data_IF_249138498787
#
_entry.id   IF_249138498787
#
_cell.length_a   1.000
_cell.length_b   1.000
_cell.length_c   1.000
_cell.angle_alpha   90.00
_cell.angle_beta   90.00
_cell.angle_gamma   90.00
#
_symmetry.space_group_name_H-M   'P 1'
#
loop_
_entity.id
_entity.type
_entity.pdbx_description
1 polymer ?
#
# COMPACT_ATOMS: atom_id res chain seq x y z
N UNK A 1 14.67 20.44 9.84
CA UNK A 1 14.87 18.97 11.45
C UNK A 1 13.19 19.40 12.19
N UNK A 2 12.91 20.89 12.69
CA UNK A 2 11.79 21.04 13.37
C UNK A 2 10.56 20.47 13.10
N UNK A 3 10.30 20.27 11.70
CA UNK A 3 8.97 20.27 10.90
C UNK A 3 8.45 18.80 10.67
N UNK A 4 9.90 17.85 11.16
CA UNK A 4 9.73 16.77 10.06
C UNK A 4 8.44 15.61 10.96
N UNK A 5 8.62 16.04 12.68
CA UNK A 5 7.71 15.47 13.69
C UNK A 5 6.46 15.86 13.62
N UNK A 6 5.94 16.69 13.10
CA UNK A 6 4.63 17.62 12.95
C UNK A 6 4.01 16.96 11.33
N UNK A 7 4.97 16.53 10.68
CA UNK A 7 3.95 16.37 9.49
C UNK A 7 3.38 14.61 9.79
N UNK A 8 3.64 13.80 10.65
CA UNK A 8 3.50 12.48 11.11
C UNK A 8 2.29 12.60 12.38
N UNK A 9 2.60 13.81 12.82
CA UNK A 9 1.13 13.51 13.63
C UNK A 9 0.26 14.35 13.11
N UNK A 10 0.14 15.30 12.21
CA UNK A 10 -0.97 15.90 11.06
C UNK A 10 -1.47 14.45 10.47
N UNK A 11 -0.24 13.93 10.41
CA UNK A 11 -1.36 12.75 9.31
C UNK A 11 -2.00 11.48 9.83
N UNK A 12 -1.92 11.65 11.09
CA UNK A 12 -2.83 10.68 11.55
C UNK A 12 -3.67 11.45 12.28
N UNK A 13 -3.68 12.80 13.18
CA UNK A 13 -4.99 13.30 13.44
C UNK A 13 -5.93 13.42 12.05
N UNK A 14 -5.52 13.74 11.05
CA UNK A 14 -6.17 13.61 9.32
C UNK A 14 -6.92 12.23 9.19
N UNK A 15 -5.86 11.19 9.54
CA UNK A 15 -6.83 10.02 9.37
C UNK A 15 -7.35 9.66 10.25
N UNK A 16 -7.64 9.91 11.74
CA UNK A 16 -8.71 9.82 12.31
C UNK A 16 -10.25 10.09 12.24
N UNK A 17 -10.22 11.30 11.94
CA UNK A 17 -11.69 12.02 11.12
C UNK A 17 -12.79 11.24 10.90
N UNK A 18 -11.33 10.34 9.77
CA UNK A 18 -12.62 9.43 8.59
C UNK A 18 -13.05 9.90 7.54
N UNK A 19 -12.76 11.65 7.76
CA UNK A 19 -13.16 12.30 6.23
C UNK A 19 -12.62 11.69 5.41
N UNK A 20 -12.90 11.24 3.92
CA UNK A 20 -12.13 10.99 2.18
C UNK A 20 -10.59 12.13 2.38
N UNK A 21 -11.36 13.44 2.51
CA UNK A 21 -10.33 14.29 2.01
C UNK A 21 -9.22 14.55 2.89
N UNK A 22 -9.21 14.37 3.84
CA UNK A 22 -8.35 14.37 4.80
C UNK A 22 -7.93 12.60 4.84
N UNK A 23 -7.92 11.84 4.91
CA UNK A 23 -7.53 10.46 4.54
C UNK A 23 -6.05 11.23 3.45
N UNK A 24 -6.83 11.52 2.15
CA UNK A 24 -6.41 11.90 1.02
C UNK A 24 -4.77 13.21 1.17
N UNK A 25 -5.48 13.48 2.04
CA UNK A 25 -4.12 14.96 2.81
C UNK A 25 -3.27 14.01 3.54
N UNK A 26 -3.49 13.11 4.45
CA UNK A 26 -2.67 12.30 5.53
C UNK A 26 -1.68 11.51 4.05
N UNK A 27 -2.11 10.90 3.42
CA UNK A 27 -1.37 10.38 2.30
C UNK A 27 -0.15 10.97 1.31
N UNK A 28 -0.79 12.37 0.98
CA UNK A 28 0.05 13.24 0.31
C UNK A 28 0.89 13.86 1.26
N UNK A 29 1.26 14.11 2.70
CA UNK A 29 2.00 13.98 3.73
C UNK A 29 2.53 13.52 3.74
N UNK A 30 2.42 11.95 4.10
CA UNK A 30 3.43 10.62 3.52
C UNK A 30 4.13 10.38 2.64
N UNK A 31 3.70 10.76 1.32
CA UNK A 31 4.39 10.47 0.19
C UNK A 31 5.41 11.65 0.27
N UNK A 32 5.28 12.79 0.51
CA UNK A 32 6.62 13.46 0.90
C UNK A 32 7.50 13.66 1.79
N UNK A 33 6.97 13.18 2.88
CA UNK A 33 7.40 13.12 3.92
C UNK A 33 8.18 11.85 4.65
N UNK A 34 7.27 10.89 4.23
CA UNK A 34 7.77 9.77 5.00
C UNK A 34 9.19 8.71 4.68
N UNK A 35 10.26 9.56 4.12
CA UNK A 35 11.28 9.03 3.66
C UNK A 35 12.58 9.73 4.96
N UNK A 36 12.05 10.62 5.71
CA UNK A 36 12.37 11.22 6.85
C UNK A 36 12.20 10.38 8.15
N UNK A 37 11.47 8.77 8.09
CA UNK A 37 11.33 8.02 9.10
C UNK A 37 10.69 6.82 8.74
N UNK A 38 11.02 5.98 7.80
CA UNK A 38 10.82 4.40 7.29
C UNK A 38 10.12 3.88 8.34
N UNK A 39 10.90 3.90 9.44
CA UNK A 39 9.92 2.95 10.70
C UNK A 39 8.85 3.66 11.09
N UNK A 40 8.62 4.60 11.30
CA UNK A 40 7.52 5.68 11.65
C UNK A 40 6.50 5.27 10.60
N UNK A 41 6.79 5.38 9.54
CA UNK A 41 5.73 5.07 7.89
C UNK A 41 5.24 4.00 8.18
N UNK A 42 6.20 2.93 8.07
CA UNK A 42 5.78 1.57 8.09
C UNK A 42 4.61 1.20 9.36
N UNK A 43 5.43 2.11 10.47
CA UNK A 43 3.86 1.70 11.48
C UNK A 43 2.68 2.67 11.36
N UNK A 44 2.72 3.65 10.85
CA UNK A 44 1.38 4.17 10.39
C UNK A 44 0.56 3.39 9.41
N UNK A 45 1.72 3.04 8.45
CA UNK A 45 0.81 2.22 7.45
C UNK A 45 0.23 0.84 7.65
N UNK A 46 0.44 0.35 8.95
CA UNK A 46 0.19 -0.79 9.31
C UNK A 46 -0.94 -0.42 10.30
N UNK A 47 -1.12 0.49 10.96
CA UNK A 47 -2.19 1.37 11.67
C UNK A 47 -3.35 1.71 10.70
N UNK A 48 -3.41 2.51 9.50
CA UNK A 48 -4.18 3.17 8.62
C UNK A 48 -4.65 1.56 7.80
N UNK A 49 -3.98 0.58 7.67
CA UNK A 49 -4.56 -0.28 6.82
C UNK A 49 -5.42 -0.99 7.61
N UNK A 50 -6.03 -0.79 8.50
CA UNK A 50 -6.78 -1.54 9.89
C UNK A 50 -8.02 -0.65 9.63
N UNK A 51 -8.27 0.31 9.17
CA UNK A 51 -9.39 1.32 8.38
C UNK A 51 -9.68 1.79 7.44
N UNK A 52 -9.52 0.88 6.27
CA UNK A 52 -9.45 1.11 4.79
C UNK A 52 -11.12 0.80 4.54
N UNK A 53 -11.41 1.31 4.21
CA UNK A 53 -13.14 1.04 4.04
C UNK A 53 -13.34 1.28 2.01
N UNK A 54 -12.48 1.51 1.44
CA UNK A 54 -13.04 2.42 0.02
C UNK A 54 -11.54 2.21 -0.98
N UNK A 55 -11.72 1.96 -2.14
CA UNK A 55 -10.94 2.03 -3.42
C UNK A 55 -9.92 3.41 -3.49
N UNK A 56 -10.24 3.76 -3.05
CA UNK A 56 -9.58 5.15 -3.22
C UNK A 56 -8.56 5.69 -2.43
N UNK A 57 -9.03 5.07 -0.85
CA UNK A 57 -7.88 4.93 0.21
C UNK A 57 -6.87 4.06 0.24
N UNK A 58 -7.22 2.86 -0.23
CA UNK A 58 -6.43 1.85 -0.45
C UNK A 58 -5.43 1.80 -1.38
N UNK A 59 -5.85 2.22 -2.46
CA UNK A 59 -4.92 2.65 -3.44
C UNK A 59 -3.90 3.73 -3.59
N UNK A 60 -4.64 4.88 -2.83
CA UNK A 60 -4.12 6.03 -1.79
C UNK A 60 -2.98 5.59 -1.34
N UNK A 61 -2.96 4.42 -0.21
CA UNK A 61 -2.18 4.17 0.49
C UNK A 61 -1.52 3.34 0.23
N UNK A 62 -1.30 2.11 -0.72
CA UNK A 62 -0.89 1.47 -1.35
C UNK A 62 0.42 2.03 -2.42
N UNK A 63 0.10 2.94 -3.06
CA UNK A 63 0.42 3.44 -3.85
C UNK A 63 1.59 4.82 -3.72
N UNK A 64 0.86 5.80 -3.24
CA UNK A 64 1.64 6.86 -2.94
C UNK A 64 2.05 7.33 -1.55
N UNK A 65 1.63 6.72 -0.09
CA UNK A 65 2.19 6.62 0.89
C UNK A 65 3.63 5.98 1.47
N UNK A 66 3.45 4.99 0.46
CA UNK A 66 5.14 3.98 0.85
C UNK A 66 5.81 4.94 -0.22
N UNK A 67 5.54 5.68 -1.74
CA UNK A 67 6.38 6.19 -2.51
C UNK A 67 7.78 6.66 -2.28
N UNK A 68 7.73 7.04 -0.87
CA UNK A 68 9.33 7.41 -0.62
C UNK A 68 10.04 6.70 -0.36
N UNK A 69 9.72 5.58 0.10
CA UNK A 69 10.72 4.25 0.32
C UNK A 69 10.58 2.91 -0.48
N UNK A 70 9.61 3.19 -1.48
CA UNK A 70 9.58 1.75 -2.42
C UNK A 70 10.62 1.20 -2.89
N UNK A 71 12.05 2.42 -3.21
CA UNK A 71 13.22 1.79 -3.49
C UNK A 71 14.52 1.43 -2.93
N UNK A 72 13.93 1.45 -1.29
CA UNK A 72 14.71 1.34 -0.59
C UNK A 72 14.47 -0.18 0.63
N UNK A 73 13.04 -0.31 0.69
CA UNK A 73 12.34 -1.03 1.77
C UNK A 73 11.80 -1.87 1.16
N UNK A 74 12.32 -2.40 0.43
CA UNK A 74 11.63 -3.20 -0.54
C UNK A 74 11.22 -5.14 0.00
N UNK A 75 11.84 -5.10 0.84
CA UNK A 75 11.75 -6.42 1.92
C UNK A 75 10.97 -6.06 3.06
N UNK A 76 10.84 -5.12 3.60
CA UNK A 76 9.75 -4.40 4.21
C UNK A 76 8.32 -4.80 3.74
N UNK A 77 8.34 -3.93 2.40
CA UNK A 77 6.80 -4.40 2.12
C UNK A 77 6.76 -5.37 1.79
N UNK A 78 7.41 -6.12 1.32
CA UNK A 78 7.37 -7.04 0.47
C UNK A 78 6.58 -8.44 1.95
N UNK A 79 7.54 -8.27 2.84
CA UNK A 79 6.63 -8.87 4.44
C UNK A 79 5.72 -8.49 4.43
N UNK A 80 4.90 -7.17 4.53
CA UNK A 80 3.97 -6.58 4.86
C UNK A 80 2.95 -7.26 3.75
N UNK A 81 3.16 -7.59 2.53
CA UNK A 81 2.78 -7.47 1.71
C UNK A 81 1.95 -9.32 1.79
N UNK A 82 2.57 -9.79 2.24
CA UNK A 82 2.80 -11.46 2.73
C UNK A 82 1.52 -11.89 3.94
N UNK A 83 2.06 -11.13 4.55
CA UNK A 83 1.19 -11.31 5.88
C UNK A 83 -0.51 -10.30 5.14
N UNK A 84 -0.92 -9.43 4.70
CA UNK A 84 -1.75 -9.01 4.05
C UNK A 84 -2.41 -9.72 3.06
N UNK A 85 -1.88 -10.62 2.44
CA UNK A 85 -2.50 -11.58 1.25
C UNK A 85 -3.58 -12.64 2.50
N UNK A 86 -3.24 -12.98 3.59
CA UNK A 86 -3.75 -14.17 3.99
C UNK A 86 -4.68 -13.58 4.90
N UNK A 87 -4.73 -11.90 4.90
CA UNK A 87 -6.01 -11.12 5.78
C UNK A 87 -7.09 -11.93 5.87
N UNK A 88 -8.35 -12.20 7.16
CA UNK A 88 -9.61 -11.55 7.11
C UNK A 88 -10.26 -10.57 6.47
N UNK A 89 -9.56 -9.46 6.52
CA UNK A 89 -9.77 -8.31 5.81
C UNK A 89 -9.62 -7.96 4.05
N UNK A 90 -10.95 -7.61 3.82
CA UNK A 90 -11.12 -7.39 2.19
C UNK A 90 -9.76 -6.65 1.69
N UNK A 91 -9.94 -5.76 2.59
CA UNK A 91 -9.08 -4.39 2.03
C UNK A 91 -7.73 -4.37 2.24
N UNK A 92 -7.21 -5.39 3.18
CA UNK A 92 -6.01 -5.34 3.37
C UNK A 92 -5.46 -6.98 2.14
N UNK A 93 -6.35 -7.76 1.92
CA UNK A 93 -6.13 -8.78 0.86
C UNK A 93 -5.65 -7.87 -0.35
N UNK A 94 -6.53 -6.70 -0.99
CA UNK A 94 -6.26 -5.82 -1.41
C UNK A 94 -5.23 -4.79 -1.66
N UNK A 95 -4.91 -4.58 -0.50
CA UNK A 95 -3.61 -4.26 -0.56
C UNK A 95 -2.63 -4.53 -0.57
N UNK A 96 -2.02 -5.74 -0.21
CA UNK A 96 -1.17 -6.98 -0.57
C UNK A 96 -0.48 -7.03 -1.79
N UNK A 97 -1.82 -6.38 -2.96
CA UNK A 97 -1.72 -6.68 -4.76
C UNK A 97 -1.28 -5.01 -4.86
N UNK A 98 -1.44 -4.11 -4.43
CA UNK A 98 -1.85 -2.58 -4.49
C UNK A 98 -0.59 -1.69 -4.43
N UNK A 99 0.25 -2.37 -2.81
CA UNK A 99 1.55 -1.95 -2.04
C UNK A 99 2.41 -2.78 -3.02
N UNK A 100 2.44 -3.94 -3.47
CA UNK A 100 3.82 -4.18 -4.54
C UNK A 100 3.80 -3.78 -6.02
N UNK A 101 2.62 -2.97 -6.70
CA UNK A 101 2.23 -1.97 -8.01
C UNK A 101 3.58 -2.04 -8.08
N UNK A 102 4.32 -1.36 -8.03
CA UNK A 102 5.32 -0.33 -8.63
C UNK A 102 6.43 -1.23 -8.89
N UNK A 103 6.70 -2.46 -8.43
CA UNK A 103 7.37 -3.41 -8.64
C UNK A 103 7.26 -4.06 -9.90
N UNK A 104 6.26 -3.95 -10.56
CA UNK A 104 5.80 -4.85 -11.99
C UNK A 104 6.39 -4.45 -12.55
N UNK A 105 6.89 -3.62 -12.74
CA UNK A 105 8.65 -2.67 -13.32
C UNK A 105 9.60 -3.70 -13.51
N UNK A 106 9.57 -4.40 -12.25
CA UNK A 106 11.05 -5.55 -12.05
C UNK A 106 10.59 -6.51 -12.16
N UNK A 107 11.22 -6.82 -13.80
CA UNK A 107 11.26 -8.78 -13.69
C UNK A 107 11.68 -9.29 -12.52
N UNK A 108 12.78 -9.14 -12.48
CA UNK A 108 13.57 -9.82 -11.20
C UNK A 108 12.16 -9.83 -9.90
N UNK A 109 11.23 -8.82 -9.69
CA UNK A 109 10.40 -9.19 -8.22
C UNK A 109 9.33 -9.66 -9.13
N UNK A 110 8.63 -10.18 -10.53
CA UNK A 110 8.11 -10.20 -10.66
C UNK A 110 7.41 -12.00 -10.41
N UNK A 111 8.41 -13.18 -9.86
CA UNK A 111 8.27 -14.35 -9.01
C UNK A 111 7.47 -14.24 -7.66
N UNK A 112 7.86 -12.73 -6.94
CA UNK A 112 7.55 -13.17 -5.58
C UNK A 112 5.88 -11.88 -6.08
N UNK A 113 5.59 -11.22 -6.79
CA UNK A 113 4.46 -10.41 -6.69
C UNK A 113 3.47 -11.74 -7.04
N UNK A 114 4.17 -12.76 -8.59
CA UNK A 114 2.97 -13.80 -9.08
C UNK A 114 2.73 -14.87 -7.91
N UNK A 115 3.69 -14.95 -6.77
CA UNK A 115 2.88 -15.92 -5.32
C UNK A 115 2.00 -15.19 -5.27
N UNK A 116 1.71 -13.59 -4.51
CA UNK A 116 0.88 -12.95 -4.10
C UNK A 116 -0.53 -12.97 -4.82
N UNK A 117 -0.45 -12.74 -6.02
CA UNK A 117 -1.27 -13.19 -7.23
C UNK A 117 -1.91 -13.96 -7.37
N UNK A 118 -1.10 -15.34 -7.09
CA UNK A 118 -1.83 -16.43 -6.96
C UNK A 118 -2.81 -17.08 -6.08
N UNK A 119 -2.18 -16.66 -4.89
CA UNK A 119 -2.95 -16.65 -3.66
C UNK A 119 -4.43 -15.89 -3.27
N UNK A 120 -4.78 -15.03 -4.22
CA UNK A 120 -5.52 -14.54 -4.48
C UNK A 120 -6.32 -14.39 -6.07
N UNK A 121 -5.94 -15.32 -6.52
CA UNK A 121 -7.12 -15.69 -8.22
C UNK A 121 -8.54 -16.43 -7.85
N UNK A 122 -8.70 -16.66 -6.39
CA UNK A 122 -9.89 -17.30 -5.99
C UNK A 122 -10.55 -16.72 -5.12
N UNK A 123 -10.20 -14.91 -5.10
CA UNK A 123 -10.61 -14.45 -3.82
C UNK A 123 -12.35 -13.97 -4.23
N UNK A 124 -13.18 -14.06 -3.24
CA UNK A 124 -14.68 -13.92 -4.11
C UNK A 124 -14.83 -12.59 -3.44
N UNK A 125 -14.29 -11.68 -3.32
CA UNK A 125 -14.14 -9.98 -2.63
C UNK A 125 -14.51 -9.06 -4.69
N UNK A 126 -14.79 -8.34 -5.02
CA UNK A 126 -14.79 -7.67 -5.94
C UNK A 126 -13.44 -6.75 -6.32
N UNK A 127 -13.37 -5.91 -5.52
CA UNK A 127 -12.23 -5.37 -5.28
C UNK A 127 -11.22 -6.13 -5.12
N UNK A 128 -10.94 -6.81 -4.88
CA UNK A 128 -9.61 -8.14 -4.70
C UNK A 128 -9.38 -8.85 -6.01
N UNK A 129 -10.57 -9.10 -6.65
CA UNK A 129 -10.41 -9.86 -8.17
C UNK A 129 -9.73 -8.57 -8.92
N UNK A 130 -10.49 -7.32 -8.74
CA UNK A 130 -10.07 -5.72 -9.29
C UNK A 130 -8.37 -5.89 -9.89
N UNK A 131 -7.80 -5.76 -7.87
CA UNK A 131 -6.37 -5.52 -8.01
C UNK A 131 -5.56 -6.87 -8.91
N UNK A 132 -6.04 -7.80 -8.52
CA UNK A 132 -5.77 -9.37 -9.57
C UNK A 132 -5.43 -9.14 -10.89
N UNK A 133 -6.80 -8.50 -11.45
CA UNK A 133 -6.94 -8.29 -13.23
C UNK A 133 -5.80 -7.25 -13.52
N UNK A 134 -5.51 -6.29 -12.49
CA UNK A 134 -4.84 -4.96 -12.69
C UNK A 134 -3.76 -5.57 -12.41
N UNK A 135 -2.71 -6.10 -11.73
CA UNK A 135 -1.33 -6.47 -11.63
C UNK A 135 -0.88 -7.69 -13.06
N UNK A 136 -1.83 -8.38 -12.85
CA UNK A 136 -1.82 -9.37 -14.03
C UNK A 136 -1.33 -8.45 -15.72
N UNK A 137 -2.32 -7.73 -15.84
CA UNK A 137 -2.31 -6.58 -16.91
C UNK A 137 -0.91 -6.06 -16.83
N UNK A 138 -0.03 -5.50 -15.86
CA UNK A 138 1.09 -4.99 -15.73
C UNK A 138 2.06 -5.89 -16.01
N UNK A 139 1.88 -7.61 -15.90
CA UNK A 139 3.35 -8.00 -16.64
C UNK A 139 3.23 -8.20 -18.03
N UNK A 140 2.01 -7.47 -18.98
CA UNK A 140 2.25 -7.72 -20.06
C UNK A 140 2.60 -6.44 -20.80
N UNK A 141 2.73 -5.13 -20.18
CA UNK A 141 2.85 -3.93 -20.75
C UNK A 141 4.79 -3.86 -21.24
N UNK A 142 5.16 -5.51 -20.53
CA UNK A 142 6.48 -5.05 -20.81
C UNK A 142 7.17 -6.21 -22.11
N UNK A 143 5.84 -6.57 -22.79
CA UNK A 143 5.88 -7.24 -24.09
C UNK A 143 6.13 -6.51 -24.83
#
# INVERSE_FOLDING_TARGET
>A
KKYNGGSFTLAEELWKSGWLEERIIAIKIMEKRGKDDPERLLHLFGQFSETVDNWAVCDGLGMQFLRGIVKTHAKDIFLIAKKYNSSSKMWQRRLSLVMVEWYTRNKEMHPQIRKLVAALEEDEEYYVKKAVVWIKKNFEKDK
#
